data_IF_220880538189
#
_entry.id   IF_220880538189
#
_cell.length_a   1.000
_cell.length_b   1.000
_cell.length_c   1.000
_cell.angle_alpha   90.00
_cell.angle_beta   90.00
_cell.angle_gamma   90.00
#
_symmetry.space_group_name_H-M   'P 1'
#
loop_
_entity.id
_entity.type
_entity.pdbx_description
1 polymer ?
#
# COMPACT_ATOMS: atom_id res chain seq x y z
N UNK A 1 -33.82 -37.99 -31.33
CA UNK A 1 -32.33 -37.77 -30.96
C UNK A 1 -32.34 -36.51 -31.69
N UNK A 2 -32.24 -35.55 -31.01
CA UNK A 2 -30.89 -33.96 -30.87
C UNK A 2 -31.27 -33.02 -29.63
N UNK A 3 -30.00 -33.52 -28.98
CA UNK A 3 -29.89 -32.41 -27.35
C UNK A 3 -29.46 -31.33 -27.86
N UNK A 4 -30.26 -30.28 -27.42
CA UNK A 4 -30.08 -29.55 -27.66
C UNK A 4 -29.28 -28.88 -26.53
N UNK A 5 -28.15 -28.10 -26.70
CA UNK A 5 -27.03 -28.16 -25.65
C UNK A 5 -27.49 -26.59 -25.21
N UNK A 6 -27.60 -26.24 -24.01
CA UNK A 6 -27.84 -25.22 -23.36
C UNK A 6 -26.73 -24.66 -22.96
N UNK A 7 -26.63 -23.51 -24.12
CA UNK A 7 -25.31 -22.75 -23.48
C UNK A 7 -25.55 -21.22 -22.98
N UNK A 8 -25.30 -21.25 -21.27
CA UNK A 8 -25.68 -20.29 -20.67
C UNK A 8 -24.82 -19.28 -20.85
N UNK A 9 -25.24 -18.19 -20.50
CA UNK A 9 -24.58 -17.17 -20.97
C UNK A 9 -24.15 -16.67 -19.43
N UNK A 10 -22.24 -16.51 -19.39
CA UNK A 10 -21.48 -16.15 -18.68
C UNK A 10 -20.74 -14.95 -18.92
N UNK A 11 -21.17 -13.82 -19.07
CA UNK A 11 -20.76 -12.69 -19.30
C UNK A 11 -20.20 -12.18 -17.87
N UNK A 12 -18.75 -13.03 -17.55
CA UNK A 12 -18.18 -12.69 -15.99
C UNK A 12 -17.94 -11.26 -16.14
N UNK A 13 -18.69 -10.46 -15.71
CA UNK A 13 -18.74 -9.13 -15.28
C UNK A 13 -18.29 -9.13 -13.96
N UNK A 14 -16.71 -9.23 -13.72
CA UNK A 14 -16.45 -8.71 -12.45
C UNK A 14 -16.24 -7.02 -12.52
N UNK A 15 -17.12 -6.95 -12.25
CA UNK A 15 -16.84 -5.18 -11.87
C UNK A 15 -16.11 -4.76 -10.64
N UNK A 16 -15.25 -4.22 -11.62
CA UNK A 16 -14.07 -3.19 -11.19
C UNK A 16 -15.16 -2.35 -9.68
N UNK A 17 -15.00 -2.80 -8.96
CA UNK A 17 -15.32 -2.68 -7.15
C UNK A 17 -14.03 -2.45 -6.61
N UNK A 18 -13.48 -0.97 -7.11
CA UNK A 18 -12.01 -1.05 -6.14
C UNK A 18 -12.58 -0.19 -4.74
N UNK A 19 -13.48 -1.52 -3.68
CA UNK A 19 -13.65 -1.09 -2.53
C UNK A 19 -12.64 -1.70 -1.47
N UNK A 20 -12.06 -0.28 -1.14
CA UNK A 20 -11.43 -0.35 0.21
C UNK A 20 -11.52 -2.37 1.07
N UNK A 21 -10.21 -2.87 0.28
CA UNK A 21 -10.55 -4.28 0.02
C UNK A 21 -9.05 -4.75 1.14
N UNK A 22 -9.46 -4.21 2.69
CA UNK A 22 -8.54 -5.00 3.92
C UNK A 22 -7.27 -4.80 4.11
N UNK A 23 -6.49 -3.31 3.15
CA UNK A 23 -5.22 -2.46 3.27
C UNK A 23 -5.44 -1.92 3.83
N UNK A 24 -4.22 -0.77 4.50
CA UNK A 24 -3.90 -0.44 5.79
C UNK A 24 -4.92 0.80 5.23
N UNK A 25 -5.26 1.72 6.32
CA UNK A 25 -5.66 2.74 6.19
C UNK A 25 -4.94 4.20 5.83
N UNK A 26 -5.29 4.91 5.04
CA UNK A 26 -4.09 6.05 4.87
C UNK A 26 -3.32 6.51 5.74
N UNK A 27 -3.60 7.17 7.20
CA UNK A 27 -3.61 7.29 8.32
C UNK A 27 -2.75 5.63 9.15
N UNK A 28 -2.67 4.57 8.78
CA UNK A 28 -2.01 2.92 9.15
C UNK A 28 -0.67 2.95 7.94
N UNK A 29 -0.79 3.78 6.67
CA UNK A 29 0.34 3.66 5.66
C UNK A 29 1.39 4.97 5.96
N UNK A 30 0.74 6.19 6.59
CA UNK A 30 1.22 7.21 7.23
C UNK A 30 2.77 6.92 8.23
N UNK A 31 1.76 6.04 9.33
CA UNK A 31 2.06 5.71 10.51
C UNK A 31 3.19 4.90 10.23
N UNK A 32 3.26 3.73 9.53
CA UNK A 32 4.20 2.58 9.07
C UNK A 32 5.11 3.49 8.35
N UNK A 33 5.21 4.30 7.55
CA UNK A 33 6.17 5.38 6.77
C UNK A 33 7.23 5.92 7.87
N UNK A 34 6.23 6.25 8.32
CA UNK A 34 7.27 7.28 9.77
C UNK A 34 8.04 6.45 10.70
N UNK A 35 7.50 5.48 10.76
CA UNK A 35 8.34 4.47 11.63
C UNK A 35 9.43 3.65 10.95
N UNK A 36 9.38 3.39 9.51
CA UNK A 36 10.01 3.02 8.47
C UNK A 36 11.42 4.12 8.33
N UNK A 37 10.81 5.40 8.35
CA UNK A 37 11.69 6.71 8.24
C UNK A 37 12.81 6.85 9.52
N UNK A 38 11.72 6.54 11.09
CA UNK A 38 12.67 6.65 11.98
C UNK A 38 13.69 5.86 11.94
N UNK A 39 13.27 4.42 12.03
CA UNK A 39 14.11 3.31 12.04
C UNK A 39 15.40 3.26 10.36
N UNK A 40 15.30 4.22 10.39
CA UNK A 40 16.90 4.39 9.00
C UNK A 40 16.68 5.56 8.44
N UNK A 41 17.29 6.36 9.67
CA UNK A 41 16.98 7.95 10.19
C UNK A 41 17.71 8.20 11.52
N UNK A 42 16.66 8.80 12.32
CA UNK A 42 16.57 9.15 13.57
C UNK A 42 15.29 9.26 14.23
N UNK A 43 15.11 9.40 15.64
CA UNK A 43 13.99 9.48 16.19
C UNK A 43 13.18 10.30 16.20
N UNK A 44 13.36 11.86 15.43
CA UNK A 44 13.06 13.04 15.23
C UNK A 44 12.60 13.30 14.38
N UNK A 45 12.99 11.95 12.93
CA UNK A 45 12.21 12.15 11.74
C UNK A 45 10.88 12.55 11.18
N UNK A 46 10.09 13.70 10.71
CA UNK A 46 8.76 13.89 10.61
C UNK A 46 8.53 13.66 9.08
N UNK A 47 6.84 13.57 8.57
CA UNK A 47 6.49 14.05 7.55
C UNK A 47 5.65 15.11 7.39
N UNK A 48 5.98 16.02 6.44
CA UNK A 48 5.43 17.23 6.51
C UNK A 48 3.84 17.27 5.45
N UNK A 49 4.41 16.08 4.72
CA UNK A 49 3.34 15.47 3.62
C UNK A 49 3.03 14.23 3.54
N UNK A 50 1.90 13.68 3.17
CA UNK A 50 1.88 12.62 3.12
C UNK A 50 0.81 12.07 1.93
N UNK A 51 0.67 11.32 0.50
CA UNK A 51 0.07 11.10 -0.11
C UNK A 51 0.20 9.52 0.01
N UNK A 52 -0.59 8.45 -0.74
CA UNK A 52 -0.72 7.16 -0.80
C UNK A 52 -2.25 6.82 -1.56
N UNK A 53 -2.06 6.12 -2.95
CA UNK A 53 -3.95 6.24 -3.68
C UNK A 53 -3.99 4.92 -4.02
N UNK A 54 -2.51 4.61 -4.73
CA UNK A 54 -2.61 2.99 -5.35
C UNK A 54 -2.34 1.33 -4.38
N UNK A 55 -3.26 1.37 -3.89
CA UNK A 55 -2.64 -0.34 -3.46
C UNK A 55 -3.31 -1.05 -3.91
N UNK A 56 -1.98 -2.20 -4.18
CA UNK A 56 -2.60 -3.64 -4.85
C UNK A 56 -2.16 -4.66 -3.48
N UNK A 57 -2.94 -5.74 -3.37
CA UNK A 57 -3.02 -6.26 -2.39
C UNK A 57 -1.79 -7.98 -3.11
N UNK A 58 -1.05 -7.96 -2.47
CA UNK A 58 -0.23 -9.27 -2.86
C UNK A 58 -0.94 -10.58 -2.69
N UNK A 59 -0.57 -11.34 -3.88
CA UNK A 59 -1.35 -13.03 -3.48
C UNK A 59 -0.88 -13.85 -1.87
N UNK A 60 -1.30 -13.96 -1.71
CA UNK A 60 -1.19 -15.36 -0.32
C UNK A 60 -0.37 -14.74 1.01
N UNK A 61 -0.55 -13.58 1.08
CA UNK A 61 -0.56 -12.74 2.52
C UNK A 61 -1.07 -11.49 2.59
N UNK A 62 -1.18 -11.28 3.86
CA UNK A 62 -1.41 -9.50 4.72
C UNK A 62 -0.79 -8.96 4.13
N UNK A 63 -0.47 -8.33 2.82
CA UNK A 63 0.29 -7.07 2.61
C UNK A 63 0.13 -6.57 1.15
N UNK A 64 0.16 -5.26 1.01
CA UNK A 64 -0.26 -4.39 -0.24
C UNK A 64 0.94 -3.84 -0.31
N UNK A 65 1.33 -3.82 -1.49
CA UNK A 65 2.27 -2.67 -2.09
C UNK A 65 1.23 -1.17 -2.51
N UNK A 66 1.68 -0.27 -2.06
CA UNK A 66 1.00 1.50 -2.11
C UNK A 66 2.12 1.91 -2.95
N UNK A 67 1.78 2.96 -3.98
CA UNK A 67 2.53 4.19 -3.95
C UNK A 67 2.81 5.13 -3.01
N UNK A 68 3.59 5.77 -2.52
CA UNK A 68 3.98 6.94 -1.50
C UNK A 68 4.73 7.75 -1.93
N UNK A 69 4.03 9.44 -1.70
CA UNK A 69 4.53 10.41 -2.21
C UNK A 69 4.56 10.93 -0.70
N UNK A 70 5.92 11.07 -0.03
CA UNK A 70 5.76 12.01 1.40
C UNK A 70 7.80 13.12 1.21
N UNK A 71 6.71 14.49 1.72
CA UNK A 71 8.02 15.27 2.18
C UNK A 71 8.79 14.56 3.64
N UNK A 72 9.68 14.51 3.87
CA UNK A 72 10.54 14.12 5.03
C UNK A 72 11.25 15.01 5.59
N UNK A 73 10.96 15.60 6.92
CA UNK A 73 12.35 15.80 7.22
C UNK A 73 13.00 14.86 8.50
N UNK A 74 14.34 14.91 7.99
CA UNK A 74 15.20 13.71 8.93
C UNK A 74 16.23 14.45 9.34
N UNK A 75 17.07 14.18 10.35
CA UNK A 75 18.38 14.58 10.57
C UNK A 75 19.07 16.00 10.42
N UNK A 76 17.82 16.80 10.95
CA UNK A 76 18.02 17.81 10.83
C UNK A 76 18.02 18.68 9.05
N UNK A 77 17.67 18.04 8.09
CA UNK A 77 18.00 18.25 6.95
C UNK A 77 16.59 17.66 6.22
N UNK A 78 16.14 18.82 5.28
CA UNK A 78 14.78 18.42 4.93
C UNK A 78 15.26 17.44 3.14
N UNK A 79 14.07 16.24 3.06
CA UNK A 79 14.22 15.40 2.16
C UNK A 79 13.67 15.71 1.03
N UNK A 80 12.75 16.54 1.16
CA UNK A 80 12.10 16.51 0.35
C UNK A 80 10.85 15.74 -0.51
N UNK A 81 10.62 15.28 -1.03
CA UNK A 81 10.09 13.92 -2.04
C UNK A 81 11.08 13.03 -2.29
N UNK A 82 12.25 13.10 -1.88
CA UNK A 82 13.03 11.86 -2.29
C UNK A 82 13.07 10.38 -1.61
N UNK A 83 12.28 10.35 -0.69
CA UNK A 83 11.74 9.26 -0.13
C UNK A 83 10.34 8.30 -1.20
N UNK A 84 9.49 9.04 -2.30
CA UNK A 84 8.64 8.47 -3.02
C UNK A 84 8.87 7.56 -4.00
N UNK A 85 7.95 6.62 -3.92
CA UNK A 85 7.90 5.28 -4.63
C UNK A 85 6.53 4.57 -4.19
N UNK A 86 7.26 2.96 -4.61
CA UNK A 86 6.18 2.16 -3.77
C UNK A 86 6.70 1.36 -2.94
N UNK A 87 5.75 1.10 -1.93
CA UNK A 87 6.32 0.55 -0.44
C UNK A 87 5.49 -0.88 -0.38
N UNK A 88 6.16 -1.62 0.39
CA UNK A 88 5.00 -2.99 0.56
C UNK A 88 4.73 -3.03 2.05
N UNK A 89 3.69 -2.57 2.35
CA UNK A 89 2.45 -2.32 3.86
C UNK A 89 2.44 -3.96 4.13
N UNK A 90 3.04 -4.53 5.19
CA UNK A 90 2.37 -6.39 5.79
C UNK A 90 2.20 -5.67 6.99
N UNK A 91 1.08 -6.73 6.97
CA UNK A 91 0.08 -6.81 9.09
C UNK A 91 1.20 -7.63 9.54
N UNK A 92 1.94 -7.43 10.91
CA UNK A 92 2.35 -8.17 11.70
C UNK A 92 2.49 -7.66 13.24
N UNK A 93 1.75 -8.72 13.51
CA UNK A 93 1.41 -8.82 15.31
C UNK A 93 0.04 -7.34 15.20
N UNK A 94 -0.79 -7.31 14.38
CA UNK A 94 -1.67 -6.81 14.20
C UNK A 94 -1.71 -5.13 13.53
N UNK A 95 -0.05 -4.41 13.49
CA UNK A 95 0.35 -3.34 13.06
C UNK A 95 0.65 -3.20 12.14
N UNK A 96 0.68 -2.03 10.99
CA UNK A 96 1.24 -2.10 9.59
C UNK A 96 2.60 -2.13 9.52
N UNK A 97 3.47 -2.90 8.80
CA UNK A 97 5.16 -2.28 8.95
C UNK A 97 5.20 -2.26 6.88
N UNK A 98 6.25 -1.34 7.17
CA UNK A 98 6.76 -1.35 5.56
C UNK A 98 8.01 -2.41 6.01
N UNK A 99 8.03 -3.23 4.77
CA UNK A 99 8.86 -4.98 4.30
C UNK A 99 9.59 -4.81 3.36
N UNK A 100 9.17 -3.90 2.84
CA UNK A 100 9.93 -3.47 1.52
C UNK A 100 9.55 -2.18 0.29
N UNK A 101 10.63 -2.15 0.08
CA UNK A 101 10.51 -1.14 -1.61
C UNK A 101 10.66 -1.22 -2.39
N UNK A 102 9.53 -1.63 -3.52
CA UNK A 102 9.72 -1.90 -4.98
C UNK A 102 10.46 -0.23 -5.99
N UNK A 103 11.85 -1.20 -6.71
CA UNK A 103 12.53 -0.79 -7.34
C UNK A 103 12.41 -0.92 -8.57
#
# INVERSE_FOLDING_TARGET
MSKARFAIIGTLIVSLVACSGGGPAETEREHAFLQFVKANSNEEARIEDFESNQCTKAEGAPSYTCDVSAKVEAMERDFGHQMDGVYTFTKVGGTWKITGRVQ
#
